data_IF_905550866254
#
_entry.id   IF_905550866254
#
_cell.length_a   1.000
_cell.length_b   1.000
_cell.length_c   1.000
_cell.angle_alpha   90.00
_cell.angle_beta   90.00
_cell.angle_gamma   90.00
#
_symmetry.space_group_name_H-M   'P 1'
#
loop_
_entity.id
_entity.type
_entity.pdbx_description
1 polymer ?
#
# COMPACT_ATOMS: atom_id res chain seq x y z
N UNK A 1 7.36 7.21 8.74
CA UNK A 1 8.57 7.03 9.85
C UNK A 1 10.02 6.74 8.64
N UNK A 2 10.84 7.27 8.77
CA UNK A 2 12.26 6.96 7.57
C UNK A 2 12.40 5.56 8.13
N UNK A 3 12.10 4.63 6.75
CA UNK A 3 12.80 2.92 6.59
C UNK A 3 14.22 3.29 6.34
N UNK A 4 14.99 2.75 6.64
CA UNK A 4 16.41 2.24 6.94
C UNK A 4 16.83 0.97 6.73
N UNK A 5 17.34 0.55 5.79
CA UNK A 5 18.01 -0.85 5.23
C UNK A 5 18.58 -1.30 6.12
N UNK A 6 18.13 -2.25 7.25
CA UNK A 6 19.02 -3.06 8.11
C UNK A 6 19.91 -3.84 7.78
N UNK A 7 20.45 -4.21 6.39
CA UNK A 7 21.60 -4.19 5.78
C UNK A 7 22.84 -3.41 5.96
N UNK A 8 22.68 -2.36 6.11
CA UNK A 8 23.93 -1.42 6.26
C UNK A 8 24.51 -1.69 7.60
N UNK A 9 23.68 -2.07 8.62
CA UNK A 9 24.10 -2.65 10.01
C UNK A 9 25.52 -3.89 9.44
N UNK A 10 25.06 -4.99 9.28
CA UNK A 10 26.12 -5.89 8.42
C UNK A 10 27.32 -5.05 7.59
N UNK A 11 27.01 -4.35 6.67
CA UNK A 11 27.77 -3.70 6.35
C UNK A 11 28.97 -3.08 6.59
N UNK A 12 28.52 -1.87 7.84
CA UNK A 12 29.09 -1.70 8.75
C UNK A 12 29.97 -2.13 9.61
N UNK A 13 29.57 -3.15 10.17
CA UNK A 13 30.60 -4.08 11.04
C UNK A 13 31.80 -5.30 10.07
N UNK A 14 30.94 -5.14 8.91
CA UNK A 14 32.39 -5.68 8.19
C UNK A 14 33.26 -4.58 7.74
N UNK A 15 33.10 -3.54 7.46
CA UNK A 15 33.94 -2.51 7.00
C UNK A 15 34.48 -2.31 8.45
N UNK A 16 34.13 -1.76 9.35
CA UNK A 16 34.89 -1.59 11.31
C UNK A 16 35.88 -2.85 11.41
N UNK A 17 35.54 -3.97 11.35
CA UNK A 17 36.33 -5.26 11.13
C UNK A 17 37.44 -5.28 10.66
N UNK A 18 37.59 -5.15 9.05
CA UNK A 18 38.58 -4.89 8.14
C UNK A 18 39.31 -3.51 7.97
N UNK A 19 38.88 -2.96 8.50
CA UNK A 19 39.78 -1.34 8.86
C UNK A 19 40.64 -1.42 10.17
N UNK A 20 39.54 -1.61 11.15
CA UNK A 20 40.28 -1.58 12.33
C UNK A 20 41.19 -2.59 12.59
N UNK A 21 40.67 -3.77 12.16
CA UNK A 21 41.52 -4.95 12.55
C UNK A 21 42.50 -5.75 11.56
N UNK A 22 43.25 -4.90 11.07
CA UNK A 22 44.15 -5.34 9.52
C UNK A 22 44.86 -7.51 9.90
N UNK A 23 44.23 -7.89 9.06
CA UNK A 23 44.90 -9.28 9.00
C UNK A 23 44.02 -10.20 10.15
N UNK A 24 42.89 -9.76 10.48
CA UNK A 24 41.47 -10.38 11.18
C UNK A 24 41.30 -11.69 10.38
N UNK A 25 41.51 -12.71 10.75
CA UNK A 25 40.84 -14.21 10.17
C UNK A 25 39.35 -14.56 10.39
N UNK A 26 39.09 -14.51 9.07
CA UNK A 26 37.29 -14.76 9.10
C UNK A 26 37.47 -15.86 9.07
N UNK A 27 38.24 -16.95 8.86
CA UNK A 27 37.61 -18.51 8.64
C UNK A 27 38.26 -19.10 9.93
N UNK A 28 38.87 -18.37 10.77
CA UNK A 28 39.13 -18.73 12.45
C UNK A 28 37.79 -19.52 12.90
N UNK A 29 38.45 -20.65 14.06
CA UNK A 29 37.24 -21.24 14.14
C UNK A 29 37.62 -21.69 15.91
N UNK A 30 37.06 -20.35 16.34
CA UNK A 30 37.49 -20.37 17.73
C UNK A 30 36.52 -21.81 18.92
N UNK A 31 35.77 -22.45 18.94
CA UNK A 31 34.84 -22.68 18.86
C UNK A 31 34.24 -24.27 18.43
N UNK A 32 34.65 -25.86 18.62
CA UNK A 32 34.16 -26.43 18.04
C UNK A 32 32.84 -27.53 18.98
N UNK A 33 32.35 -27.85 18.07
CA UNK A 33 31.01 -28.71 19.20
C UNK A 33 30.97 -30.33 18.53
N UNK A 34 30.78 -31.02 19.16
CA UNK A 34 30.70 -32.19 18.88
C UNK A 34 29.12 -32.65 17.93
N UNK A 35 28.91 -33.13 17.15
CA UNK A 35 27.93 -33.65 16.48
C UNK A 35 27.51 -35.12 16.60
N UNK A 36 26.27 -35.04 16.78
CA UNK A 36 26.08 -36.62 16.85
C UNK A 36 25.97 -37.77 15.94
N UNK A 37 26.24 -37.00 14.48
CA UNK A 37 26.79 -37.82 13.63
C UNK A 37 28.25 -38.16 13.65
N UNK A 38 29.13 -37.87 14.30
CA UNK A 38 30.32 -37.89 14.94
C UNK A 38 31.27 -37.34 14.59
N UNK A 39 30.99 -36.04 13.60
CA UNK A 39 31.64 -35.12 13.27
C UNK A 39 31.88 -33.86 14.36
N UNK A 40 33.29 -33.48 14.09
CA UNK A 40 33.74 -31.70 14.76
C UNK A 40 33.19 -31.00 14.13
N UNK A 41 32.36 -29.96 14.22
CA UNK A 41 31.66 -28.72 13.88
C UNK A 41 32.17 -27.56 14.87
N UNK A 42 32.69 -26.77 13.76
CA UNK A 42 33.33 -25.60 14.30
C UNK A 42 33.04 -24.54 13.33
N UNK A 43 31.97 -23.67 13.70
CA UNK A 43 31.23 -22.04 13.20
C UNK A 43 32.58 -21.26 13.18
N UNK A 44 32.95 -20.64 11.74
CA UNK A 44 33.61 -19.61 11.77
C UNK A 44 33.21 -18.34 11.84
N UNK A 45 33.93 -17.19 12.19
CA UNK A 45 33.62 -16.18 12.01
C UNK A 45 32.65 -15.19 10.90
N UNK A 46 33.07 -15.84 9.47
CA UNK A 46 32.35 -15.69 8.40
C UNK A 46 31.02 -15.70 8.43
N UNK A 47 31.04 -17.03 8.88
CA UNK A 47 29.79 -18.43 9.47
C UNK A 47 28.47 -17.27 10.20
N UNK A 48 29.36 -17.02 11.33
CA UNK A 48 28.72 -16.52 12.05
C UNK A 48 28.03 -14.66 11.77
N UNK A 49 28.76 -13.97 10.64
CA UNK A 49 28.67 -12.83 10.33
C UNK A 49 27.69 -13.01 9.12
N UNK A 50 27.44 -14.15 8.33
CA UNK A 50 26.77 -14.08 7.23
C UNK A 50 25.31 -14.42 7.70
N UNK A 51 25.10 -15.56 9.07
CA UNK A 51 24.06 -15.89 9.49
C UNK A 51 23.75 -14.19 10.05
N UNK A 52 23.91 -13.68 10.63
CA UNK A 52 23.68 -12.71 11.04
C UNK A 52 23.13 -11.34 10.12
N UNK A 53 23.86 -11.59 8.91
CA UNK A 53 23.39 -10.55 7.56
C UNK A 53 22.37 -11.13 7.41
N UNK A 54 21.81 -12.27 7.50
CA UNK A 54 20.64 -13.21 6.73
C UNK A 54 19.96 -12.77 7.71
N UNK A 55 19.73 -12.76 9.23
CA UNK A 55 18.23 -12.83 10.13
C UNK A 55 18.64 -11.03 10.08
N UNK A 56 19.54 -10.05 9.55
CA UNK A 56 18.81 -8.70 8.97
C UNK A 56 18.03 -8.71 8.06
N UNK A 57 18.43 -9.23 7.01
CA UNK A 57 17.42 -9.66 5.81
C UNK A 57 16.05 -10.10 6.27
N UNK A 58 15.85 -11.04 6.90
CA UNK A 58 14.73 -11.63 7.48
C UNK A 58 13.88 -10.75 7.98
N UNK A 59 14.34 -9.28 9.02
CA UNK A 59 13.92 -8.18 9.72
C UNK A 59 13.63 -7.35 8.95
N UNK A 60 14.44 -6.81 7.62
CA UNK A 60 14.01 -6.28 6.32
C UNK A 60 12.62 -6.58 6.14
N UNK A 61 12.67 -7.81 5.66
CA UNK A 61 11.27 -8.82 5.00
C UNK A 61 10.32 -8.66 5.76
N UNK A 62 10.25 -9.27 6.76
CA UNK A 62 9.08 -8.46 8.08
C UNK A 62 8.60 -6.79 7.23
N UNK A 63 9.38 -6.49 8.18
CA UNK A 63 9.33 -4.99 8.45
C UNK A 63 8.92 -4.31 7.10
N UNK A 64 9.38 -4.41 5.85
CA UNK A 64 8.93 -4.50 4.43
C UNK A 64 7.33 -4.13 3.94
N UNK A 65 6.76 -5.45 4.84
CA UNK A 65 5.71 -5.63 4.78
C UNK A 65 4.20 -4.97 5.12
N UNK A 66 4.65 -4.37 6.23
CA UNK A 66 3.48 -3.40 7.24
C UNK A 66 3.92 -1.91 6.56
N UNK A 67 4.69 -0.95 6.02
CA UNK A 67 4.77 -0.08 5.60
C UNK A 67 5.18 0.10 4.13
N UNK A 68 4.86 1.01 3.31
CA UNK A 68 5.21 0.78 1.94
C UNK A 68 6.53 1.46 1.92
N UNK A 69 7.71 1.18 1.51
CA UNK A 69 9.29 1.63 1.08
C UNK A 69 8.96 3.47 0.46
N UNK A 70 9.84 4.49 1.24
CA UNK A 70 9.69 5.61 0.59
C UNK A 70 10.73 5.13 -0.16
N UNK A 71 10.26 6.47 -1.20
CA UNK A 71 11.67 6.85 -2.61
C UNK A 71 12.68 6.59 -2.51
N UNK A 72 13.38 7.12 -1.26
CA UNK A 72 14.71 7.47 -0.47
C UNK A 72 14.98 6.02 0.12
N UNK A 73 14.47 5.01 0.19
CA UNK A 73 14.50 3.49 1.18
C UNK A 73 14.73 2.54 0.26
N UNK A 74 14.07 3.26 -1.40
CA UNK A 74 14.56 2.06 -2.60
C UNK A 74 15.41 2.58 -2.76
N UNK A 75 16.38 4.11 -3.34
CA UNK A 75 17.61 4.21 -3.31
C UNK A 75 18.62 3.95 -2.68
N UNK A 76 18.43 3.73 -1.22
CA UNK A 76 19.29 3.02 -0.02
C UNK A 76 19.67 2.01 -0.15
N UNK A 77 18.45 1.13 -0.57
CA UNK A 77 19.24 -0.49 -0.84
C UNK A 77 19.45 -0.31 -2.24
N UNK A 78 19.45 0.44 -3.09
CA UNK A 78 20.10 0.00 -4.32
C UNK A 78 21.54 0.46 -4.16
N UNK A 79 21.93 2.00 -3.29
CA UNK A 79 22.83 2.22 -3.36
C UNK A 79 23.62 1.21 -2.17
N UNK A 80 23.41 0.41 -1.34
CA UNK A 80 24.37 -0.26 -0.50
C UNK A 80 24.39 -1.57 -1.53
N UNK A 81 23.51 -2.08 -2.21
CA UNK A 81 24.09 -3.34 -3.32
C UNK A 81 25.26 -2.49 -4.36
N UNK A 82 24.83 -1.38 -4.86
CA UNK A 82 25.91 -0.98 -5.62
C UNK A 82 27.22 -0.41 -4.63
N UNK A 83 27.54 0.11 -3.56
CA UNK A 83 28.37 0.19 -2.26
C UNK A 83 29.09 -1.19 -2.35
N UNK A 84 28.47 -2.38 -1.57
CA UNK A 84 28.90 -3.76 -1.64
C UNK A 84 29.62 -4.35 -3.09
N UNK A 85 28.87 -4.03 -3.79
CA UNK A 85 29.53 -4.73 -5.52
C UNK A 85 30.75 -4.02 -5.84
N UNK A 86 30.86 -2.85 -5.74
CA UNK A 86 32.01 -2.14 -5.56
C UNK A 86 33.38 -1.95 -4.75
N UNK A 87 32.86 -2.17 -3.62
CA UNK A 87 33.47 -2.30 -2.41
C UNK A 87 34.60 -4.26 -2.40
N UNK A 88 33.63 -4.84 -2.94
CA UNK A 88 34.76 -6.31 -3.13
C UNK A 88 35.39 -6.14 -4.63
N UNK A 89 35.12 -5.27 -5.39
CA UNK A 89 36.01 -5.47 -6.66
C UNK A 89 37.16 -4.41 -5.99
N UNK A 90 36.96 -3.07 -5.41
CA UNK A 90 38.05 -2.01 -5.26
C UNK A 90 38.90 -2.49 -4.04
N UNK A 91 38.01 -3.15 -3.21
CA UNK A 91 38.94 -3.08 -1.48
C UNK A 91 39.36 -4.06 -1.43
N UNK A 92 40.55 -4.46 -1.39
CA UNK A 92 41.55 -5.62 -1.01
C UNK A 92 41.37 -6.60 0.43
N UNK A 93 40.37 -6.29 0.93
CA UNK A 93 40.00 -6.44 2.33
C UNK A 93 38.55 -7.59 1.73
N UNK A 94 38.00 -6.46 0.83
CA UNK A 94 36.73 -7.21 0.77
C UNK A 94 36.99 -8.33 -0.10
N UNK A 95 38.26 -8.35 -0.97
CA UNK A 95 38.53 -9.63 -1.77
C UNK A 95 38.26 -11.07 -1.30
N UNK A 96 37.47 -11.62 -0.65
CA UNK A 96 37.17 -12.85 0.10
C UNK A 96 35.62 -13.55 -0.58
N UNK A 97 35.19 -14.81 0.10
CA UNK A 97 34.31 -15.43 -0.43
C UNK A 97 33.01 -15.31 0.54
N UNK A 98 33.69 -14.22 2.12
CA UNK A 98 32.99 -13.99 2.86
C UNK A 98 31.92 -12.47 2.79
N UNK A 99 32.72 -11.68 2.28
CA UNK A 99 32.26 -10.06 1.56
C UNK A 99 31.16 -10.60 0.36
N UNK A 100 32.05 -11.28 -0.84
CA UNK A 100 31.17 -11.77 -2.23
C UNK A 100 29.84 -12.01 -1.26
N UNK A 101 29.29 -13.12 -0.49
CA UNK A 101 27.98 -13.42 -0.26
C UNK A 101 27.34 -12.74 0.64
N UNK A 102 27.86 -11.40 1.37
CA UNK A 102 27.07 -10.76 2.01
C UNK A 102 26.89 -9.87 0.86
N UNK A 103 27.57 -9.58 -0.39
CA UNK A 103 27.30 -8.63 -0.97
C UNK A 103 26.05 -9.19 -2.36
N UNK A 104 26.23 -10.29 -2.48
CA UNK A 104 25.23 -11.23 -2.59
C UNK A 104 23.52 -10.83 -2.26
N UNK A 105 23.50 -10.89 -0.71
CA UNK A 105 22.55 -11.31 0.35
C UNK A 105 21.61 -9.17 0.27
N UNK A 106 22.53 -8.91 -0.38
CA UNK A 106 22.06 -7.22 -0.60
C UNK A 106 21.34 -7.30 -2.10
N UNK A 107 22.17 -7.91 -3.02
CA UNK A 107 21.52 -7.60 -4.18
C UNK A 107 20.25 -8.84 -3.85
N UNK A 108 20.01 -9.95 -2.90
CA UNK A 108 18.78 -10.51 -3.14
C UNK A 108 17.72 -9.49 -2.66
N UNK A 109 18.31 -8.65 -1.61
CA UNK A 109 17.30 -7.89 -0.42
C UNK A 109 16.61 -6.77 -1.70
N UNK A 110 17.69 -5.95 -2.61
CA UNK A 110 17.46 -5.20 -4.03
C UNK A 110 16.65 -5.84 -4.62
N UNK A 111 16.97 -6.72 -5.03
CA UNK A 111 15.49 -7.55 -6.30
C UNK A 111 14.28 -8.11 -5.36
N UNK A 112 14.11 -8.44 -4.13
CA UNK A 112 12.92 -8.98 -3.35
C UNK A 112 12.29 -7.66 -2.84
N UNK A 113 12.83 -6.47 -3.01
CA UNK A 113 12.76 -5.05 -2.65
C UNK A 113 11.47 -4.22 -4.02
N UNK A 114 12.34 -4.97 -5.36
CA UNK A 114 11.93 -4.38 -6.23
C UNK A 114 10.79 -5.03 -6.88
N UNK A 115 10.73 -6.26 -6.73
CA UNK A 115 9.54 -7.73 -6.83
C UNK A 115 8.26 -6.67 -6.01
N UNK A 116 8.56 -6.83 -4.46
CA UNK A 116 7.74 -6.20 -4.18
C UNK A 116 6.91 -4.94 -4.29
N UNK A 117 7.45 -3.88 -4.83
CA UNK A 117 7.53 -3.14 -5.39
C UNK A 117 6.70 -3.24 -6.74
N UNK A 118 7.08 -3.76 -7.67
CA UNK A 118 6.41 -4.07 -8.82
C UNK A 118 5.08 -5.08 -8.59
N UNK A 119 5.06 -5.56 -7.56
CA UNK A 119 3.43 -6.72 -7.45
C UNK A 119 2.14 -5.62 -6.67
N UNK A 120 2.86 -4.57 -5.75
CA UNK A 120 2.35 -3.34 -5.37
C UNK A 120 1.52 -1.99 -6.62
N UNK A 121 2.29 -1.67 -7.57
CA UNK A 121 2.25 -1.08 -8.21
C UNK A 121 0.86 -2.31 -9.70
N UNK A 122 0.75 -3.46 -9.79
CA UNK A 122 -0.10 -4.52 -10.23
C UNK A 122 -0.95 -4.22 -9.81
N UNK A 123 -1.47 -4.40 -8.27
CA UNK A 123 -2.72 -4.46 -7.12
C UNK A 123 -3.22 -3.02 -7.34
N UNK A 124 -2.59 -1.88 -7.66
CA UNK A 124 -3.12 -0.53 -7.15
C UNK A 124 -4.34 -0.03 -8.68
N UNK A 125 -3.50 -1.07 -10.20
CA UNK A 125 -4.30 -0.61 -11.47
C UNK A 125 -5.89 -1.76 -11.44
N UNK A 126 -6.06 -2.69 -11.04
CA UNK A 126 -6.86 -3.46 -10.51
C UNK A 126 -8.24 -2.29 -9.96
N UNK A 127 -7.80 -1.84 -8.89
CA UNK A 127 -8.78 -0.79 -7.98
C UNK A 127 -9.23 0.20 -8.56
N UNK A 128 -8.68 0.69 -9.37
CA UNK A 128 -9.00 2.11 -10.24
C UNK A 128 -10.24 1.23 -11.50
N UNK A 129 -11.30 0.93 -10.91
CA UNK A 129 -12.30 0.36 -11.90
C UNK A 129 -13.35 1.39 -11.32
N UNK A 130 -13.22 2.42 -12.05
CA UNK A 130 -14.28 3.95 -11.96
C UNK A 130 -16.11 3.10 -10.91
N UNK A 131 -16.63 3.66 -10.47
CA UNK A 131 -17.29 3.29 -10.12
C UNK A 131 -18.97 2.91 -11.20
N UNK A 132 -18.81 2.04 -11.42
CA UNK A 132 -20.38 1.56 -12.12
C UNK A 132 -21.51 2.52 -11.95
N UNK A 133 -21.88 3.57 -12.71
CA UNK A 133 -22.49 4.30 -12.51
C UNK A 133 -23.92 3.66 -13.04
N UNK A 134 -24.35 2.87 -11.55
CA UNK A 134 -25.64 1.89 -11.75
C UNK A 134 -26.72 2.97 -12.24
N UNK A 135 -27.45 2.94 -13.17
CA UNK A 135 -28.61 3.92 -13.64
C UNK A 135 -29.48 3.75 -12.21
N UNK A 136 -29.80 5.09 -12.05
CA UNK A 136 -30.83 5.29 -10.82
C UNK A 136 -31.68 4.92 -11.05
N UNK A 137 -32.45 3.93 -10.26
CA UNK A 137 -33.55 3.24 -10.46
C UNK A 137 -34.58 3.88 -10.64
N UNK A 138 -35.34 3.81 -11.62
CA UNK A 138 -36.97 4.41 -11.88
C UNK A 138 -37.51 4.84 -10.62
N UNK A 139 -37.73 5.99 -10.41
CA UNK A 139 -38.38 6.50 -9.14
C UNK A 139 -39.82 5.35 -8.85
N UNK A 140 -39.46 5.07 -7.48
CA UNK A 140 -40.99 4.48 -6.94
C UNK A 140 -42.27 5.02 -7.90
N UNK A 141 -43.20 4.47 -8.64
CA UNK A 141 -44.22 4.70 -9.02
C UNK A 141 -45.06 5.35 -7.65
N UNK A 142 -45.26 6.49 -7.36
CA UNK A 142 -45.87 6.83 -5.92
C UNK A 142 -47.49 5.94 -6.08
N UNK A 143 -47.51 4.79 -5.87
CA UNK A 143 -49.17 4.01 -5.48
C UNK A 143 -49.80 5.09 -4.72
N UNK A 144 -50.75 6.31 -5.79
CA UNK A 144 -51.97 6.65 -4.91
C UNK A 144 -52.92 5.90 -4.54
N UNK A 145 -52.77 5.71 -2.97
CA UNK A 145 -53.82 5.22 -2.09
C UNK A 145 -55.02 5.90 -2.22
N UNK A 146 -56.02 5.23 -2.33
CA UNK A 146 -57.23 6.06 -2.69
C UNK A 146 -57.35 6.75 -1.39
N UNK A 147 -57.69 8.36 -1.28
CA UNK A 147 -58.05 8.90 0.46
C UNK A 147 -59.23 8.00 0.54
N UNK A 148 -58.92 7.50 1.75
CA UNK A 148 -59.97 7.44 3.03
C UNK A 148 -60.56 8.62 3.04
N UNK A 149 -62.11 8.55 2.83
CA UNK A 149 -62.54 9.58 3.09
C UNK A 149 -63.39 9.60 4.35
N UNK A 150 -62.78 10.45 5.00
CA UNK A 150 -63.65 10.99 6.83
C UNK A 150 -64.96 11.42 6.54
N UNK A 151 -65.94 10.97 7.17
CA UNK A 151 -67.49 11.38 7.57
C UNK A 151 -67.08 12.88 7.83
N UNK A 152 -67.89 13.68 6.40
CA UNK A 152 -67.97 15.10 6.82
C UNK A 152 -68.53 15.24 7.44
N UNK A 153 -68.66 15.85 8.84
CA UNK A 153 -69.36 16.38 9.99
C UNK A 153 -70.20 17.36 9.17
N UNK A 154 -71.62 17.06 9.27
CA UNK A 154 -72.77 17.73 8.96
C UNK A 154 -72.83 19.29 9.60
N UNK A 155 -72.68 20.17 8.84
CA UNK A 155 -72.69 21.56 9.10
C UNK A 155 -74.15 22.54 9.25
N UNK A 156 -75.17 22.46 9.99
CA UNK A 156 -75.94 23.01 9.80
C UNK A 156 -75.81 24.09 8.87
N UNK A 157 -76.82 24.55 8.08
CA UNK A 157 -77.14 25.82 7.06
C UNK A 157 -77.29 27.38 7.84
N UNK A 158 -76.45 27.93 7.50
CA UNK A 158 -76.79 29.38 8.14
C UNK A 158 -78.17 30.16 7.52
N UNK A 159 -78.47 30.84 8.19
CA UNK A 159 -79.91 31.54 7.51
C UNK A 159 -79.64 32.98 6.03
N UNK A 160 -78.63 32.95 5.91
CA UNK A 160 -78.47 34.31 5.18
C UNK A 160 -77.67 33.45 3.72
N UNK A 161 -78.98 33.39 2.87
CA UNK A 161 -78.36 33.22 1.03
C UNK A 161 -78.59 35.03 0.92
N UNK A 162 -77.47 35.82 0.35
CA UNK A 162 -77.77 36.93 -0.46
C UNK A 162 -77.78 36.46 -1.85
N UNK A 163 -79.50 36.77 -2.53
CA UNK A 163 -79.86 37.14 -3.83
C UNK A 163 -78.95 37.33 -4.97
N UNK A 164 -78.60 36.37 -5.92
CA UNK A 164 -77.34 36.97 -7.06
C UNK A 164 -78.41 37.80 -8.25
N UNK A 165 -77.27 38.57 -8.63
CA UNK A 165 -77.40 39.79 -9.35
C UNK A 165 -77.57 39.29 -10.75
N UNK A 166 -78.54 39.76 -11.94
CA UNK A 166 -78.64 39.36 -12.90
C UNK A 166 -77.34 39.65 -13.83
N UNK A 167 -76.51 38.68 -14.74
CA UNK A 167 -75.55 39.05 -15.35
C UNK A 167 -76.01 39.70 -16.75
N UNK A 168 -75.49 40.77 -17.11
CA UNK A 168 -75.71 41.25 -18.47
C UNK A 168 -74.99 40.61 -19.44
N UNK A 169 -75.79 40.22 -20.22
CA UNK A 169 -74.86 39.50 -21.63
C UNK A 169 -74.73 40.42 -22.78
N UNK A 170 -73.66 41.04 -23.06
CA UNK A 170 -73.70 41.49 -23.96
C UNK A 170 -73.20 40.86 -25.42
N UNK A 171 -74.00 40.57 -26.78
CA UNK A 171 -73.98 39.90 -28.04
C UNK A 171 -72.94 40.62 -28.93
N UNK A 172 -73.00 39.75 -29.50
CA UNK A 172 -71.34 39.82 -30.75
C UNK A 172 -71.35 40.76 -31.83
N UNK A 173 -70.55 42.02 -32.10
CA UNK A 173 -69.98 42.92 -33.17
C UNK A 173 -70.67 42.37 -34.76
N UNK A 174 -71.70 43.07 -35.41
CA UNK A 174 -72.28 42.80 -36.49
C UNK A 174 -71.53 43.87 -37.51
N UNK A 175 -70.48 43.28 -38.14
CA UNK A 175 -69.79 44.20 -39.11
C UNK A 175 -70.63 43.98 -40.69
N UNK A 176 -71.25 45.36 -41.25
CA UNK A 176 -71.44 45.40 -42.61
C UNK A 176 -71.86 46.71 -43.18
N UNK A 177 -70.98 47.72 -43.89
CA UNK A 177 -70.86 48.48 -45.13
C UNK A 177 -71.97 49.13 -45.35
N UNK A 178 -72.69 50.15 -46.67
CA UNK A 178 -71.27 50.40 -47.49
C UNK A 178 -71.26 52.31 -47.03
#
# INVERSE_FOLDING_TARGET
MIGFPLLIIPFAIYNMIAFLTPGFDWASRPYTFPLKSGVEWGPSFADAFLVFSLLMLMFEMIKSTRHGRSIVEHFLVLLLACGAAAEFVLVKEAANSTFLLFAAICFVDLFAGFAAALRRARRAVVVEQAPVVVPAAPAPVARTEPARLEPVTRVEPSPFEPRPEPVLRTGPVQKIEP
#
